data_IF_450919286137
#
_entry.id   IF_450919286137
#
_cell.length_a   1.000
_cell.length_b   1.000
_cell.length_c   1.000
_cell.angle_alpha   90.00
_cell.angle_beta   90.00
_cell.angle_gamma   90.00
#
_symmetry.space_group_name_H-M   'P 1'
#
loop_
_entity.id
_entity.type
_entity.pdbx_description
1 polymer ?
#
# COMPACT_ATOMS: atom_id res chain seq x y z
N UNK A 1 12.45 22.93 8.50
CA UNK A 1 12.69 21.97 9.75
C UNK A 1 11.23 20.85 9.29
N UNK A 2 10.36 21.23 9.99
CA UNK A 2 9.34 20.49 10.13
C UNK A 2 8.18 20.44 9.12
N UNK A 3 8.52 21.25 7.99
CA UNK A 3 7.41 20.78 6.59
C UNK A 3 8.61 20.02 6.10
N UNK A 4 10.15 20.32 6.20
CA UNK A 4 10.87 19.49 5.39
C UNK A 4 10.96 18.16 6.16
N UNK A 5 10.54 17.90 7.29
CA UNK A 5 10.63 16.35 7.68
C UNK A 5 8.95 15.58 7.33
N UNK A 6 8.14 16.48 6.83
CA UNK A 6 6.60 16.05 6.27
C UNK A 6 7.27 15.74 5.14
N UNK A 7 7.83 16.38 4.05
CA UNK A 7 7.89 15.47 2.71
C UNK A 7 8.93 14.38 2.67
N UNK A 8 9.80 14.13 3.86
CA UNK A 8 10.70 13.59 3.69
C UNK A 8 10.01 12.05 4.05
N UNK A 9 8.41 12.14 5.00
CA UNK A 9 7.75 11.19 5.21
C UNK A 9 6.88 10.55 4.11
N UNK A 10 6.19 11.81 3.40
CA UNK A 10 5.41 11.61 1.90
C UNK A 10 6.71 10.73 1.31
N UNK A 11 7.54 11.00 1.07
CA UNK A 11 8.85 10.09 0.09
C UNK A 11 9.34 8.73 0.76
N UNK A 12 9.18 8.58 2.06
CA UNK A 12 9.40 7.42 2.32
C UNK A 12 8.25 7.00 2.25
N UNK A 13 6.78 7.27 2.42
CA UNK A 13 5.83 6.18 1.72
C UNK A 13 5.81 6.24 0.44
N UNK A 14 6.32 6.64 -0.85
CA UNK A 14 6.21 6.72 -2.14
C UNK A 14 7.33 5.67 -2.49
N UNK A 15 8.25 5.38 -1.58
CA UNK A 15 9.62 4.38 -1.38
C UNK A 15 8.64 3.47 -1.32
N UNK A 16 8.09 3.11 -0.13
CA UNK A 16 7.32 2.18 0.44
C UNK A 16 6.04 1.09 -0.25
N UNK A 17 5.45 2.24 -1.17
CA UNK A 17 4.39 2.12 -1.74
C UNK A 17 4.94 1.35 -3.26
N UNK A 18 6.15 1.45 -3.92
CA UNK A 18 7.18 1.18 -5.23
C UNK A 18 7.75 -0.09 -4.65
N UNK A 19 8.39 -0.28 -3.57
CA UNK A 19 8.94 -1.56 -3.02
C UNK A 19 8.01 -2.56 -2.71
N UNK A 20 6.33 -2.69 -2.39
CA UNK A 20 5.60 -3.79 -2.07
C UNK A 20 4.91 -3.66 -3.72
N UNK A 21 4.75 -2.78 -4.36
CA UNK A 21 4.44 -2.91 -5.60
C UNK A 21 5.41 -3.82 -6.45
N UNK A 22 6.29 -3.83 -6.57
CA UNK A 22 7.63 -4.33 -6.99
C UNK A 22 7.52 -6.19 -6.19
N UNK A 23 7.53 -6.11 -4.90
CA UNK A 23 8.13 -7.45 -4.41
C UNK A 23 6.58 -8.30 -4.40
N UNK A 24 5.41 -7.56 -4.89
CA UNK A 24 4.04 -8.22 -4.92
C UNK A 24 4.02 -9.06 -6.59
N UNK A 25 4.09 -7.65 -7.46
CA UNK A 25 4.26 -7.98 -8.75
C UNK A 25 5.37 -9.45 -8.96
N UNK A 26 6.40 -9.26 -9.10
CA UNK A 26 7.81 -9.85 -8.88
C UNK A 26 7.49 -11.24 -8.71
N UNK A 27 6.75 -11.05 -7.29
CA UNK A 27 5.90 -13.04 -6.90
C UNK A 27 5.12 -13.46 -7.08
N UNK A 28 4.76 -12.46 -8.02
CA UNK A 28 2.91 -13.32 -9.10
C UNK A 28 3.61 -13.57 -10.22
N UNK A 29 4.89 -12.87 -10.60
CA UNK A 29 5.39 -13.58 -12.23
C UNK A 29 6.20 -14.78 -12.15
N UNK A 30 6.35 -14.92 -10.54
CA UNK A 30 7.21 -15.88 -10.64
C UNK A 30 6.35 -17.68 -10.50
N UNK A 31 4.99 -16.99 -10.43
CA UNK A 31 4.04 -18.17 -10.03
C UNK A 31 4.03 -19.30 -11.50
N UNK A 32 3.81 -18.89 -12.56
CA UNK A 32 3.88 -19.79 -13.73
C UNK A 32 5.02 -20.31 -13.59
N UNK A 33 6.34 -19.49 -13.50
CA UNK A 33 7.66 -20.15 -13.59
C UNK A 33 7.91 -21.34 -12.87
N UNK A 34 7.44 -21.56 -11.57
CA UNK A 34 7.52 -22.39 -9.91
C UNK A 34 6.52 -23.31 -10.38
N UNK A 35 5.60 -23.35 -11.24
CA UNK A 35 4.33 -24.07 -11.54
C UNK A 35 5.17 -24.52 -12.69
N UNK A 36 5.72 -24.30 -13.94
CA UNK A 36 6.21 -25.41 -15.04
C UNK A 36 7.23 -25.61 -14.45
N UNK A 37 8.49 -25.59 -13.85
CA UNK A 37 9.53 -25.96 -13.59
C UNK A 37 10.19 -26.96 -12.23
N UNK A 38 8.90 -27.09 -11.14
CA UNK A 38 8.87 -27.44 -10.07
C UNK A 38 7.88 -28.75 -10.02
N UNK A 39 6.43 -28.24 -11.28
CA UNK A 39 5.51 -29.48 -11.08
C UNK A 39 5.15 -30.40 -12.18
N UNK A 40 6.40 -30.80 -12.82
CA UNK A 40 6.38 -32.16 -13.64
C UNK A 40 5.54 -33.48 -13.05
N UNK A 41 6.28 -33.31 -11.62
CA UNK A 41 5.74 -34.67 -10.95
C UNK A 41 4.32 -34.40 -10.46
N UNK A 42 3.42 -35.54 -10.76
CA UNK A 42 1.90 -35.51 -10.19
C UNK A 42 1.65 -35.46 -8.64
N UNK A 43 2.30 -34.47 -8.12
CA UNK A 43 2.96 -34.44 -6.63
C UNK A 43 1.83 -33.53 -5.89
N UNK A 44 1.30 -33.66 -4.57
CA UNK A 44 0.61 -32.96 -4.23
C UNK A 44 1.44 -31.72 -3.27
N UNK A 45 2.71 -31.69 -3.39
CA UNK A 45 3.60 -30.66 -3.07
C UNK A 45 3.15 -29.72 -4.07
N UNK A 46 2.68 -29.82 -4.94
CA UNK A 46 2.39 -28.12 -5.79
C UNK A 46 1.47 -27.35 -5.26
N UNK A 47 0.34 -27.49 -4.71
CA UNK A 47 -0.47 -26.91 -3.89
C UNK A 47 -0.02 -26.45 -2.80
N UNK A 48 0.96 -27.56 -1.72
CA UNK A 48 1.68 -26.74 -0.62
C UNK A 48 2.19 -25.73 -1.07
N UNK A 49 3.59 -25.66 -2.29
CA UNK A 49 4.24 -24.33 -2.54
C UNK A 49 3.22 -22.97 -3.16
N UNK A 50 2.26 -23.27 -3.62
CA UNK A 50 0.69 -22.31 -4.03
C UNK A 50 0.08 -21.97 -2.76
N UNK A 51 0.27 -22.89 -2.26
CA UNK A 51 -0.30 -21.95 -0.93
C UNK A 51 -0.02 -21.67 -0.31
N UNK A 52 1.94 -21.67 0.50
CA UNK A 52 2.51 -20.98 1.15
C UNK A 52 2.66 -19.28 0.35
N UNK A 53 3.01 -20.00 -0.71
CA UNK A 53 2.91 -17.94 -1.64
C UNK A 53 1.81 -17.58 -1.91
N UNK A 54 1.06 -18.01 -2.17
CA UNK A 54 -0.91 -17.51 -1.86
C UNK A 54 -0.85 -16.99 -0.34
N UNK A 55 -0.55 -17.61 0.43
CA UNK A 55 -0.43 -16.77 1.97
C UNK A 55 -0.05 -16.00 2.34
N UNK A 56 1.60 -15.88 1.63
CA UNK A 56 2.81 -14.95 1.71
C UNK A 56 2.58 -13.61 0.91
N UNK A 57 2.13 -13.70 -0.21
CA UNK A 57 1.25 -12.42 -0.75
C UNK A 57 0.63 -11.86 -0.25
N UNK A 58 -1.01 -12.93 0.57
CA UNK A 58 -1.83 -11.69 1.42
C UNK A 58 -1.46 -11.28 2.40
N UNK A 59 -0.23 -11.44 3.38
CA UNK A 59 0.23 -11.30 4.79
C UNK A 59 1.33 -9.93 4.21
N UNK A 60 1.84 -9.84 3.23
CA UNK A 60 2.34 -8.96 2.48
C UNK A 60 1.35 -7.87 2.14
N UNK A 61 0.23 -7.98 1.46
CA UNK A 61 -0.97 -7.22 1.19
C UNK A 61 -1.40 -6.24 2.48
N UNK A 62 -1.46 -7.23 3.48
CA UNK A 62 -2.10 -6.70 4.82
C UNK A 62 -1.19 -5.62 5.84
N UNK A 63 0.37 -5.93 5.73
CA UNK A 63 1.53 -5.31 6.03
C UNK A 63 1.50 -4.14 5.13
N UNK A 64 1.29 -4.11 4.13
CA UNK A 64 1.47 -2.90 3.04
C UNK A 64 0.01 -1.95 3.22
N UNK A 65 -1.25 -2.44 3.77
CA UNK A 65 -2.60 -1.98 3.91
C UNK A 65 -1.95 -0.91 5.30
N UNK A 66 -1.37 -1.71 6.26
CA UNK A 66 -0.92 -1.25 7.77
C UNK A 66 0.29 -0.15 7.71
N UNK A 67 1.06 -0.01 6.84
CA UNK A 67 2.13 0.81 6.36
C UNK A 67 1.54 2.40 6.11
N UNK A 68 0.95 1.81 5.09
CA UNK A 68 -0.35 3.03 4.55
C UNK A 68 -0.68 3.68 5.78
N UNK A 69 -1.58 3.61 6.44
CA UNK A 69 -2.31 3.66 7.56
C UNK A 69 -1.41 4.65 8.69
N UNK A 70 -0.40 3.64 9.42
CA UNK A 70 0.64 4.08 10.06
C UNK A 70 1.29 5.48 9.29
N UNK A 71 1.85 5.68 8.08
CA UNK A 71 2.04 6.74 7.42
C UNK A 71 1.29 8.19 7.22
N UNK A 72 -0.20 7.66 7.02
CA UNK A 72 -1.71 9.06 7.06
C UNK A 72 -1.53 9.58 8.30
N UNK A 73 -1.41 8.49 9.46
CA UNK A 73 -1.20 8.87 11.11
C UNK A 73 0.07 9.50 11.37
N UNK A 74 1.29 9.61 11.16
CA UNK A 74 2.14 10.23 11.14
C UNK A 74 1.88 11.88 10.81
N UNK A 75 1.48 11.41 9.70
CA UNK A 75 1.69 13.22 8.53
C UNK A 75 0.02 13.68 9.35
N UNK A 76 -0.53 13.16 9.45
CA UNK A 76 -1.98 14.02 10.61
C UNK A 76 -1.52 14.33 11.59
N UNK A 77 -1.02 13.81 12.41
CA UNK A 77 -0.20 14.19 13.55
C UNK A 77 0.73 15.57 13.35
N UNK A 78 1.53 15.51 12.58
CA UNK A 78 2.87 16.30 12.30
C UNK A 78 1.69 17.88 11.65
N UNK A 79 0.97 17.65 11.22
CA UNK A 79 0.36 18.66 10.27
C UNK A 79 -0.67 19.56 11.30
N UNK A 80 -1.10 18.57 12.35
CA UNK A 80 -2.23 18.82 13.45
C UNK A 80 -0.73 20.01 14.04
N UNK A 81 0.09 19.70 14.25
CA UNK A 81 1.53 20.46 15.25
C UNK A 81 1.54 21.41 14.42
N UNK A 82 1.68 21.80 13.00
CA UNK A 82 2.22 22.92 12.25
C UNK A 82 0.82 24.12 12.64
N UNK A 83 -0.26 23.56 12.65
CA UNK A 83 -0.90 24.60 12.72
C UNK A 83 -1.48 24.63 14.10
N UNK A 84 -1.26 24.65 15.14
CA UNK A 84 -1.29 25.03 16.29
C UNK A 84 -0.16 25.50 16.39
N UNK A 85 1.58 25.98 15.36
CA UNK A 85 2.39 27.30 15.75
C UNK A 85 2.33 28.01 14.86
N UNK A 86 1.11 27.86 14.01
CA UNK A 86 1.02 28.93 12.62
C UNK A 86 0.41 30.12 13.21
N UNK A 87 -0.62 30.02 13.89
CA UNK A 87 -0.88 31.85 14.14
C UNK A 87 0.51 32.56 14.91
N UNK A 88 1.26 32.00 15.28
CA UNK A 88 3.22 32.40 15.99
C UNK A 88 3.69 33.16 14.79
N UNK A 89 2.89 32.63 13.18
CA UNK A 89 3.94 32.94 12.48
C UNK A 89 3.26 34.05 11.71
N UNK A 90 4.51 35.57 11.20
CA UNK A 90 3.64 36.84 10.69
C UNK A 90 2.87 36.17 9.61
N UNK A 91 2.38 35.31 9.24
CA UNK A 91 1.84 35.20 7.76
C UNK A 91 1.22 33.57 8.32
N UNK A 92 -0.47 33.49 8.26
CA UNK A 92 -0.28 31.84 7.76
C UNK A 92 -0.83 31.31 6.78
N UNK A 93 0.27 30.60 6.28
CA UNK A 93 0.13 30.29 5.14
C UNK A 93 -0.82 28.83 4.78
N UNK A 94 -0.93 28.06 5.64
CA UNK A 94 -1.61 26.93 5.54
C UNK A 94 -3.24 27.41 5.51
N UNK A 95 -3.68 27.77 6.70
CA UNK A 95 -4.88 28.79 6.40
C UNK A 95 -5.48 29.47 5.28
N UNK A 96 -4.46 29.98 4.85
CA UNK A 96 -4.21 30.88 3.79
C UNK A 96 -4.54 30.06 2.84
N UNK A 97 -4.02 29.20 2.48
CA UNK A 97 -3.63 27.60 1.34
C UNK A 97 -5.34 27.00 1.40
N UNK A 98 -5.84 26.82 2.85
CA UNK A 98 -7.67 26.15 3.18
C UNK A 98 -8.49 27.33 2.62
N UNK A 99 -8.19 28.22 3.03
CA UNK A 99 -9.36 29.31 2.62
C UNK A 99 -9.29 29.31 0.84
N UNK A 100 -8.07 29.82 0.11
CA UNK A 100 -7.85 29.43 -1.46
C UNK A 100 -8.93 28.28 -1.84
N UNK A 101 -8.64 27.10 -1.04
CA UNK A 101 -9.21 25.75 -1.51
C UNK A 101 -10.84 26.33 -1.01
N UNK A 102 -11.08 26.56 -0.02
CA UNK A 102 -12.71 26.60 0.02
C UNK A 102 -13.27 27.87 -1.08
N UNK A 103 -12.88 28.79 -1.63
CA UNK A 103 -12.63 29.72 -2.55
C UNK A 103 -12.93 28.86 -4.16
N UNK A 104 -12.29 28.02 -4.18
CA UNK A 104 -12.33 27.57 -5.63
C UNK A 104 -12.78 26.11 -5.12
N UNK A 105 -13.91 25.42 -5.57
CA UNK A 105 -14.25 24.30 -5.74
C UNK A 105 -13.83 23.77 -6.64
N UNK A 106 -13.43 24.20 -7.88
CA UNK A 106 -12.68 23.31 -8.81
C UNK A 106 -11.14 23.23 -8.18
N UNK A 107 -10.95 23.38 -7.62
CA UNK A 107 -9.57 22.37 -7.44
C UNK A 107 -9.98 21.39 -6.08
N UNK A 108 -10.44 20.82 -6.14
CA UNK A 108 -10.64 19.27 -5.67
C UNK A 108 -8.87 18.66 -5.28
N UNK A 109 -8.62 18.84 -4.05
CA UNK A 109 -7.33 17.89 -3.67
C UNK A 109 -8.10 16.02 -3.46
N UNK A 110 -7.36 15.69 -4.73
CA UNK A 110 -7.56 14.48 -4.82
C UNK A 110 -7.16 13.91 -3.58
N UNK A 111 -7.64 13.21 -2.86
CA UNK A 111 -6.54 12.31 -1.67
C UNK A 111 -6.13 11.21 -2.00
N UNK A 112 -4.94 11.14 -2.71
CA UNK A 112 -3.99 10.36 -3.11
C UNK A 112 -4.29 8.80 -2.18
N UNK A 113 -4.11 9.24 -1.14
CA UNK A 113 -4.57 8.19 -0.05
C UNK A 113 -5.33 7.39 0.12
N UNK A 114 -6.74 7.76 -0.61
CA UNK A 114 -7.95 7.07 -0.98
C UNK A 114 -8.13 5.72 -2.35
N UNK A 115 -7.35 5.87 -3.08
CA UNK A 115 -6.39 5.39 -4.73
C UNK A 115 -5.44 4.65 -3.68
N UNK A 116 -4.64 4.72 -3.18
CA UNK A 116 -3.14 3.99 -2.81
C UNK A 116 -3.67 3.02 -1.40
N UNK A 117 -5.15 3.61 -0.96
CA UNK A 117 -5.44 2.16 0.19
C UNK A 117 -5.93 1.16 -0.92
N UNK A 118 -6.46 1.18 -1.98
CA UNK A 118 -7.31 0.33 -2.83
C UNK A 118 -6.30 -0.79 -3.59
N UNK A 119 -4.99 0.02 -3.96
CA UNK A 119 -3.79 -0.73 -4.60
C UNK A 119 -3.45 -2.50 -4.01
N UNK A 120 -3.48 -2.34 -2.61
CA UNK A 120 -3.38 -3.49 -2.05
C UNK A 120 -3.98 -4.25 -2.51
N UNK A 121 -5.67 -4.07 -1.75
CA UNK A 121 -6.92 -4.88 -1.98
C UNK A 121 -6.94 -5.66 -3.50
N UNK A 122 -6.54 -4.67 -4.37
CA UNK A 122 -6.77 -5.23 -5.71
C UNK A 122 -5.63 -6.46 -5.79
N UNK A 123 -3.92 -6.23 -5.07
CA UNK A 123 -3.61 -7.33 -5.41
C UNK A 123 -3.90 -7.86 -4.32
N UNK A 124 -4.85 -8.03 -3.32
CA UNK A 124 -4.86 -9.40 -2.79
C UNK A 124 -5.81 -10.74 -3.28
N UNK A 125 -6.31 -10.01 -4.73
CA UNK A 125 -7.24 -10.50 -5.36
C UNK A 125 -6.79 -11.79 -5.96
N UNK A 126 -5.46 -11.98 -6.71
CA UNK A 126 -5.17 -12.51 -7.42
C UNK A 126 -4.11 -13.64 -6.38
N UNK A 127 -4.25 -13.50 -5.22
CA UNK A 127 -3.55 -14.68 -4.21
C UNK A 127 -4.28 -15.36 -3.51
N UNK A 128 -5.37 -14.13 -2.94
CA UNK A 128 -6.87 -15.04 -2.59
C UNK A 128 -7.04 -16.40 -3.92
N UNK A 129 -7.32 -16.18 -4.99
CA UNK A 129 -7.77 -16.58 -6.25
C UNK A 129 -6.48 -18.42 -6.09
N UNK A 130 -5.61 -17.68 -5.88
CA UNK A 130 -4.37 -18.83 -5.65
C UNK A 130 -4.44 -20.22 -4.03
N UNK A 131 -5.19 -18.80 -3.66
CA UNK A 131 -5.17 -19.56 -2.12
C UNK A 131 -5.90 -20.66 -1.98
N UNK A 132 -7.48 -20.65 -2.88
CA UNK A 132 -8.60 -21.23 -3.03
C UNK A 132 -8.38 -22.45 -4.25
N UNK A 133 -7.59 -22.09 -5.09
CA UNK A 133 -7.18 -22.97 -6.09
C UNK A 133 -6.46 -24.14 -5.44
N UNK A 134 -4.96 -24.11 -4.34
CA UNK A 134 -4.24 -24.46 -3.92
C UNK A 134 -5.30 -25.12 -2.59
N UNK A 135 -6.04 -24.79 -1.95
CA UNK A 135 -6.72 -25.48 -0.88
C UNK A 135 -7.47 -27.08 -1.59
N UNK A 136 -8.17 -26.26 -3.01
CA UNK A 136 -9.12 -27.47 -3.40
C UNK A 136 -8.27 -28.64 -3.84
N UNK A 137 -7.02 -28.26 -4.15
CA UNK A 137 -6.85 -29.34 -4.47
C UNK A 137 -5.44 -30.10 -4.10
N UNK A 138 -5.36 -29.82 -2.59
CA UNK A 138 -4.64 -30.23 -2.13
C UNK A 138 -5.93 -31.12 -1.13
N UNK A 139 -7.30 -30.81 -1.02
CA UNK A 139 -7.94 -31.57 -0.15
C UNK A 139 -8.41 -32.57 -1.16
N UNK A 140 -8.66 -32.79 -2.42
CA UNK A 140 -8.91 -33.91 -3.24
C UNK A 140 -8.01 -34.84 -3.49
#
# INVERSE_FOLDING_TARGET
>A
MYVEMMDRVTERRGKTNTFYLSLLSGLLTLVPVLVEKILLPQSKDKYIVLLILATLGFCLCFIWRSNIDSYKQINFLKFQVIYEIEPNLPFPCYKREWEILEENPRIQYRRLSKIEKYVPLILAIPYLGLFIYSLSGLLR
#
